data_IF_383738722892
#
_entry.id   IF_383738722892
#
_cell.length_a   1.000
_cell.length_b   1.000
_cell.length_c   1.000
_cell.angle_alpha   90.00
_cell.angle_beta   90.00
_cell.angle_gamma   90.00
#
_symmetry.space_group_name_H-M   'P 1'
#
loop_
_entity.id
_entity.type
_entity.pdbx_description
1 polymer ?
#
# COMPACT_ATOMS: atom_id res chain seq x y z
N UNK A 1 -13.21 0.76 -11.93
CA UNK A 1 -13.24 1.29 -10.83
C UNK A 1 -11.72 1.52 -10.41
N UNK A 2 -11.43 2.82 -9.54
CA UNK A 2 -10.54 3.20 -9.52
C UNK A 2 -10.40 3.23 -7.96
N UNK A 3 -9.31 2.64 -7.35
CA UNK A 3 -8.83 2.43 -5.60
C UNK A 3 -7.67 3.42 -5.62
N UNK A 4 -7.70 4.20 -4.44
CA UNK A 4 -6.42 5.00 -4.03
C UNK A 4 -6.40 4.13 -2.73
N UNK A 5 -4.94 3.47 -2.39
CA UNK A 5 -4.66 3.15 -1.14
C UNK A 5 -2.94 3.37 -0.64
N UNK A 6 -3.12 3.57 0.32
CA UNK A 6 -1.67 3.34 1.08
C UNK A 6 -0.87 2.01 1.14
N UNK A 7 0.24 2.13 0.97
CA UNK A 7 1.30 1.07 1.18
C UNK A 7 1.27 0.13 2.52
N UNK A 8 0.82 0.91 3.48
CA UNK A 8 0.72 0.27 4.82
C UNK A 8 -1.38 -0.53 4.57
N UNK A 9 -2.47 0.08 4.07
CA UNK A 9 -3.54 -0.71 4.46
C UNK A 9 -3.71 -1.38 3.31
N UNK A 10 -3.10 -0.88 2.20
CA UNK A 10 -3.02 -2.00 0.68
C UNK A 10 -2.55 -3.64 0.94
N UNK A 11 -1.21 -3.57 1.59
CA UNK A 11 -1.20 -4.97 2.56
C UNK A 11 -2.07 -5.51 3.75
N UNK A 12 -3.12 -5.09 3.91
CA UNK A 12 -4.10 -5.45 5.11
C UNK A 12 -4.84 -6.71 4.34
N UNK A 13 -5.16 -6.58 2.66
CA UNK A 13 -5.58 -6.82 1.95
C UNK A 13 -5.44 -7.68 0.94
N UNK A 14 -4.20 -7.73 0.49
CA UNK A 14 -3.39 -8.03 -1.05
C UNK A 14 -3.34 -9.23 -1.45
N UNK A 15 -3.88 -9.97 -0.89
CA UNK A 15 -4.76 -11.40 -1.17
C UNK A 15 -6.04 -11.33 -2.66
N UNK A 16 -6.18 -9.75 -1.96
CA UNK A 16 -7.47 -9.68 -2.90
C UNK A 16 -7.34 -9.26 -4.46
N UNK A 17 -5.75 -9.18 -4.59
CA UNK A 17 -5.59 -8.91 -6.36
C UNK A 17 -5.47 -10.25 -7.11
N UNK A 18 -5.57 -11.28 -6.46
CA UNK A 18 -5.86 -12.64 -7.00
C UNK A 18 -7.28 -12.98 -7.11
N UNK A 19 -8.15 -12.64 -6.38
CA UNK A 19 -9.68 -12.32 -6.79
C UNK A 19 -10.16 -11.24 -7.80
N UNK A 20 -9.00 -9.96 -7.74
CA UNK A 20 -9.29 -9.44 -9.20
C UNK A 20 -8.98 -9.80 -10.55
N UNK A 21 -7.61 -10.39 -10.68
CA UNK A 21 -7.02 -11.01 -11.87
C UNK A 21 -7.76 -12.68 -12.28
N UNK A 22 -8.40 -13.37 -11.15
CA UNK A 22 -8.94 -14.32 -11.46
C UNK A 22 -10.48 -14.05 -12.42
N UNK A 23 -11.01 -13.14 -11.49
CA UNK A 23 -12.40 -12.28 -12.41
C UNK A 23 -12.13 -11.50 -13.18
N UNK A 24 -11.04 -11.27 -13.32
CA UNK A 24 -10.74 -10.48 -14.82
C UNK A 24 -11.20 -8.69 -14.34
N UNK A 25 -11.31 -8.37 -13.41
CA UNK A 25 -12.30 -6.89 -13.03
C UNK A 25 -11.29 -5.60 -13.20
N UNK A 26 -12.01 -4.96 -13.88
CA UNK A 26 -11.43 -3.80 -13.90
C UNK A 26 -11.45 -2.89 -13.22
N UNK A 27 -10.09 -3.08 -12.17
CA UNK A 27 -10.19 -2.14 -11.14
C UNK A 27 -8.08 -1.30 -11.18
N UNK A 28 -8.51 -0.24 -11.02
CA UNK A 28 -6.96 0.48 -10.89
C UNK A 28 -6.58 0.71 -9.55
N UNK A 29 -5.54 0.24 -9.34
CA UNK A 29 -5.51 0.32 -7.59
C UNK A 29 -4.00 1.64 -8.57
N UNK A 30 -4.28 2.72 -7.35
CA UNK A 30 -3.28 3.66 -7.10
C UNK A 30 -3.01 3.60 -5.65
N UNK A 31 -1.65 3.38 -5.74
CA UNK A 31 -0.61 3.63 -4.57
C UNK A 31 0.12 4.25 -4.78
N UNK A 32 -0.19 5.25 -3.13
CA UNK A 32 0.72 6.32 -2.79
C UNK A 32 1.25 5.48 -1.64
N UNK A 33 2.77 5.12 -1.90
CA UNK A 33 3.57 4.74 -1.10
C UNK A 33 4.68 5.34 -0.92
N UNK A 34 4.39 5.82 0.53
CA UNK A 34 5.37 6.79 1.80
C UNK A 34 6.43 6.31 2.06
N UNK A 35 5.81 4.75 2.51
CA UNK A 35 6.73 3.82 3.11
C UNK A 35 6.57 3.71 4.79
N UNK A 36 5.34 4.24 4.75
CA UNK A 36 4.96 4.65 6.55
C UNK A 36 3.61 4.24 6.49
N UNK A 37 3.02 4.35 8.06
CA UNK A 37 1.79 4.43 8.40
C UNK A 37 0.96 6.16 8.29
N UNK A 38 1.12 6.49 7.18
CA UNK A 38 1.80 8.16 7.23
C UNK A 38 0.71 9.11 8.13
N UNK A 39 -1.11 8.24 8.31
CA UNK A 39 -1.56 9.52 9.22
C UNK A 39 -1.36 9.09 10.85
N UNK A 40 -0.87 8.02 11.08
CA UNK A 40 -0.34 7.63 12.44
C UNK A 40 1.20 8.33 12.44
N UNK A 41 2.02 8.38 11.26
CA UNK A 41 3.52 9.35 11.49
C UNK A 41 3.00 10.89 11.70
N UNK A 42 1.95 11.25 11.04
CA UNK A 42 1.60 12.64 11.07
C UNK A 42 1.07 12.92 12.47
N UNK A 43 0.53 12.22 13.30
CA UNK A 43 -0.34 12.05 14.51
C UNK A 43 0.81 12.03 15.41
N UNK A 44 1.64 11.21 15.21
CA UNK A 44 3.01 11.40 16.30
C UNK A 44 3.59 12.59 16.44
N UNK A 45 4.22 12.88 14.77
CA UNK A 45 4.91 14.31 14.93
C UNK A 45 4.29 15.46 15.21
N UNK A 46 3.14 15.58 15.23
CA UNK A 46 2.25 17.13 15.41
C UNK A 46 1.61 16.99 16.91
N UNK A 47 1.49 16.14 18.00
CA UNK A 47 1.50 15.53 19.19
C UNK A 47 1.77 15.04 20.25
N UNK A 48 3.05 14.40 19.94
CA UNK A 48 3.86 13.51 20.60
C UNK A 48 5.34 13.96 21.09
N UNK A 49 5.91 14.02 21.83
CA UNK A 49 6.66 14.36 22.42
C UNK A 49 8.13 13.19 22.18
N UNK A 50 7.91 12.66 21.89
CA UNK A 50 8.60 11.40 21.76
C UNK A 50 9.12 11.23 20.21
N UNK A 51 8.31 12.03 19.29
CA UNK A 51 8.24 11.76 17.88
C UNK A 51 7.82 10.23 17.45
N UNK A 52 8.47 9.96 16.15
CA UNK A 52 7.71 9.36 15.09
C UNK A 52 8.17 7.60 15.67
N UNK A 53 7.48 6.89 16.24
CA UNK A 53 7.15 5.32 16.04
C UNK A 53 6.78 4.52 16.21
N UNK A 54 7.33 3.32 15.04
CA UNK A 54 6.70 2.00 14.74
C UNK A 54 5.53 2.48 13.67
N UNK A 55 5.61 3.49 12.79
CA UNK A 55 4.86 4.57 11.46
C UNK A 55 5.87 4.13 10.52
N UNK A 56 6.90 3.68 10.71
CA UNK A 56 7.90 3.56 8.95
C UNK A 56 8.54 2.25 8.83
N UNK A 57 8.45 2.29 7.68
CA UNK A 57 8.75 0.77 7.47
C UNK A 57 10.62 1.01 6.71
N UNK A 58 10.94 0.08 7.53
CA UNK A 58 12.65 0.15 7.05
C UNK A 58 12.82 -0.54 5.69
N UNK A 59 12.68 -1.71 5.27
CA UNK A 59 12.57 -2.26 3.70
C UNK A 59 11.27 -1.59 2.70
N UNK A 60 12.54 -1.84 1.71
CA UNK A 60 11.57 -1.55 0.28
C UNK A 60 11.03 -2.48 -0.44
N UNK A 61 9.48 -2.58 -0.22
CA UNK A 61 8.55 -3.13 -0.81
C UNK A 61 8.72 -3.06 -2.05
N UNK A 62 8.95 -4.36 -2.70
CA UNK A 62 8.37 -3.80 -4.43
C UNK A 62 7.04 -4.20 -4.91
N UNK A 63 5.88 -3.85 -4.44
CA UNK A 63 4.78 -3.72 -4.98
C UNK A 63 4.68 -4.29 -6.78
N UNK A 64 5.36 -3.76 -7.09
CA UNK A 64 5.05 -3.88 -8.44
C UNK A 64 5.26 -5.14 -8.77
N UNK A 65 6.92 -5.59 -8.28
CA UNK A 65 6.62 -7.22 -8.70
C UNK A 65 5.64 -8.15 -7.64
N UNK A 66 5.14 -7.55 -6.53
CA UNK A 66 3.71 -8.62 -5.47
C UNK A 66 2.64 -8.47 -6.78
N UNK A 67 2.05 -6.99 -7.58
CA UNK A 67 1.00 -7.19 -8.28
C UNK A 67 0.95 -8.04 -9.71
N UNK A 68 2.37 -7.92 -10.03
CA UNK A 68 2.90 -8.82 -11.28
C UNK A 68 2.77 -10.43 -11.00
N UNK A 69 3.25 -10.86 -9.68
CA UNK A 69 3.36 -12.21 -8.94
C UNK A 69 1.26 -12.54 -9.33
N UNK A 70 0.69 -11.42 -8.82
CA UNK A 70 -1.28 -11.56 -8.97
C UNK A 70 -1.56 -11.84 -9.90
N UNK A 71 -0.89 -11.47 -11.20
CA UNK A 71 -1.04 -10.93 -12.43
C UNK A 71 -1.99 -9.94 -12.98
N UNK A 72 -1.01 -8.70 -11.77
CA UNK A 72 -2.14 -7.10 -12.43
C UNK A 72 -1.04 -6.99 -13.61
N UNK A 73 -1.40 -5.97 -14.18
CA UNK A 73 -0.38 -5.18 -15.24
C UNK A 73 -0.12 -4.07 -14.40
N UNK A 74 1.20 -3.85 -13.95
CA UNK A 74 1.65 -2.30 -13.78
C UNK A 74 2.59 -1.76 -14.62
N UNK A 75 2.41 -0.09 -13.58
CA UNK A 75 2.83 0.68 -14.48
C UNK A 75 3.22 2.13 -13.28
N UNK A 76 4.64 2.62 -13.22
CA UNK A 76 4.94 4.07 -12.26
C UNK A 76 4.45 5.15 -12.63
#
# INVERSE_FOLDING_TARGET
MICFSGDGSLMMNIQEMATAAENQLDVKIILMNNEALGLVHQQQSLFYKQGVFAATYPGMINFMQIAAGFGLHTAI
#
